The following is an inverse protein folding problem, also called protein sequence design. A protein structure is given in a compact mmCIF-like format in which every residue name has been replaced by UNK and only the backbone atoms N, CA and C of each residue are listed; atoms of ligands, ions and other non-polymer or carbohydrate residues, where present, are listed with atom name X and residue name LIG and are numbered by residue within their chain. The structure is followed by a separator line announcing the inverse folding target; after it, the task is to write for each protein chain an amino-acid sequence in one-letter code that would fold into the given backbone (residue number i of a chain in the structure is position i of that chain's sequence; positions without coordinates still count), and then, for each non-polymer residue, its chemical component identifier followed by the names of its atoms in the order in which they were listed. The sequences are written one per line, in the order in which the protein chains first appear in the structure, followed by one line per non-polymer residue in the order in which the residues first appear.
data_IF_014309198360
#
_entry.id   IF_014309198360
#
_cell.length_a   1.000
_cell.length_b   1.000
_cell.length_c   1.000
_cell.angle_alpha   90.00
_cell.angle_beta   90.00
_cell.angle_gamma   90.00
#
_symmetry.space_group_name_H-M   'P 1'
#
loop_
_entity.id
_entity.type
_entity.pdbx_description
1 polymer ?
#
# COMPACT_ATOMS: atom_id res chain seq x y z
N UNK A 1 7.40 -15.21 -1.15
CA UNK A 1 8.76 -14.39 0.80
C UNK A 1 7.08 -13.50 1.24
N UNK A 2 6.51 -13.66 2.32
CA UNK A 2 6.02 -12.66 2.66
C UNK A 2 6.74 -11.73 4.04
N UNK A 3 6.61 -10.55 3.82
CA UNK A 3 7.11 -9.91 4.56
C UNK A 3 6.38 -9.58 6.25
N UNK A 4 7.11 -9.24 7.29
CA UNK A 4 6.18 -9.16 8.28
C UNK A 4 5.20 -8.01 7.97
N UNK A 5 3.90 -7.87 8.72
CA UNK A 5 3.22 -7.05 8.83
C UNK A 5 3.78 -6.17 9.61
N UNK A 6 3.67 -4.24 8.85
CA UNK A 6 4.33 -3.32 9.39
C UNK A 6 3.01 -2.30 9.54
N UNK A 7 2.55 -1.99 11.25
CA UNK A 7 1.59 -1.07 11.54
C UNK A 7 2.46 0.38 11.33
N UNK A 8 1.58 1.19 10.62
CA UNK A 8 2.04 2.91 10.55
C UNK A 8 0.79 3.68 10.51
N UNK A 9 0.86 4.52 10.72
CA UNK A 9 0.42 6.13 10.83
C UNK A 9 1.02 7.21 10.32
N UNK A 10 0.11 8.06 9.84
CA UNK A 10 0.01 9.04 8.99
C UNK A 10 -0.74 10.52 9.70
N UNK A 11 -0.27 11.33 10.59
CA UNK A 11 -0.50 12.05 11.40
C UNK A 11 -1.39 13.39 10.66
N UNK A 12 -2.56 14.12 11.33
CA UNK A 12 -2.81 15.29 10.59
C UNK A 12 -2.68 16.39 11.51
N UNK A 13 -1.32 16.12 12.29
CA UNK A 13 -1.05 17.33 12.88
C UNK A 13 -0.30 18.33 12.02
N UNK A 14 -0.59 19.37 12.27
CA UNK A 14 0.06 20.54 11.24
C UNK A 14 -1.08 20.67 9.74
N UNK A 15 -1.81 19.67 9.53
CA UNK A 15 -2.81 19.79 8.97
C UNK A 15 -3.69 21.02 9.04
N UNK A 16 -4.08 22.24 7.34
CA UNK A 16 -5.23 23.27 7.92
C UNK A 16 -6.21 22.09 7.72
N UNK A 17 -7.44 22.60 8.73
CA UNK A 17 -8.61 22.15 8.65
C UNK A 17 -9.75 22.25 7.18
N UNK A 18 -9.21 23.52 6.66
CA UNK A 18 -9.73 23.71 5.23
C UNK A 18 -8.65 23.02 4.10
N UNK A 19 -8.38 22.36 4.50
CA UNK A 19 -7.47 21.16 3.38
C UNK A 19 -7.90 20.39 3.20
N UNK A 20 -8.65 19.94 1.88
CA UNK A 20 -9.19 18.39 1.39
C UNK A 20 -7.80 17.58 1.59
N UNK A 21 -6.75 18.10 1.14
CA UNK A 21 -5.28 16.77 1.17
C UNK A 21 -4.41 17.72 1.98
N UNK A 22 -3.53 17.19 2.43
CA UNK A 22 -2.43 17.85 3.26
C UNK A 22 -1.10 16.66 2.48
N UNK A 23 -0.52 17.33 2.04
CA UNK A 23 0.60 16.88 1.55
C UNK A 23 1.89 16.49 1.94
N UNK A 24 3.09 15.43 1.18
CA UNK A 24 4.19 15.48 1.71
C UNK A 24 3.84 14.79 3.61
N UNK A 25 3.36 14.23 3.78
CA UNK A 25 2.91 13.69 5.16
C UNK A 25 4.10 12.80 5.51
N UNK A 26 5.03 11.88 4.63
CA UNK A 26 6.16 11.22 4.85
C UNK A 26 6.30 10.25 3.23
N UNK A 27 6.64 9.30 3.97
CA UNK A 27 7.05 8.47 2.35
C UNK A 27 6.78 7.09 3.13
N UNK A 28 6.92 6.07 2.24
CA UNK A 28 6.84 4.91 1.82
C UNK A 28 7.92 4.09 1.04
N UNK A 29 9.26 3.50 1.94
CA UNK A 29 9.96 3.14 0.67
C UNK A 29 10.32 1.67 0.99
N UNK A 30 9.76 0.64 -0.34
CA UNK A 30 10.05 -0.52 0.09
C UNK A 30 11.36 -0.69 -0.40
N UNK A 31 12.15 -1.85 -0.25
CA UNK A 31 13.46 -2.39 -0.37
C UNK A 31 13.61 -3.38 -0.61
N UNK A 32 13.71 -4.17 -1.34
CA UNK A 32 14.03 -5.35 -1.84
C UNK A 32 15.86 -6.45 -1.83
N UNK A 33 15.76 -7.36 -1.51
CA UNK A 33 17.17 -7.55 -1.20
C UNK A 33 17.72 -7.66 -2.93
N UNK A 34 17.07 -8.13 -3.67
CA UNK A 34 17.42 -8.56 -5.18
C UNK A 34 16.31 -7.81 -5.95
N UNK A 35 15.98 -7.44 -7.47
CA UNK A 35 14.72 -6.78 -8.46
C UNK A 35 13.80 -8.30 -8.07
N UNK A 36 12.93 -7.29 -7.78
CA UNK A 36 11.37 -8.37 -8.12
C UNK A 36 10.63 -7.72 -9.33
N UNK A 37 9.95 -8.57 -9.62
CA UNK A 37 8.77 -8.18 -10.52
C UNK A 37 7.65 -8.38 -9.82
N UNK A 38 6.78 -7.20 -10.06
CA UNK A 38 4.99 -7.26 -10.24
C UNK A 38 5.07 -7.49 -8.44
N UNK A 39 5.63 -6.81 -7.44
CA UNK A 39 5.34 -7.52 -6.26
C UNK A 39 3.97 -7.08 -5.78
N UNK A 40 3.29 -7.94 -5.42
CA UNK A 40 1.99 -7.67 -4.40
C UNK A 40 1.89 -6.79 -3.28
N UNK A 41 1.64 -5.64 -2.74
CA UNK A 41 1.31 -5.13 -1.68
C UNK A 41 0.06 -5.43 -1.02
N UNK A 42 -0.68 -5.59 0.26
CA UNK A 42 -1.85 -6.24 1.13
C UNK A 42 -1.56 -4.84 2.31
N UNK A 43 -2.82 -4.27 1.73
CA UNK A 43 -3.22 -2.77 2.56
C UNK A 43 -4.17 -3.15 3.25
N UNK A 44 -4.47 -2.76 4.77
CA UNK A 44 -5.51 -3.00 5.69
C UNK A 44 -5.70 -1.89 6.40
N UNK A 45 -7.08 -1.09 6.88
CA UNK A 45 -7.22 -0.18 7.36
C UNK A 45 -6.96 1.39 7.12
N UNK A 46 -6.77 1.43 5.76
CA UNK A 46 -6.84 2.84 5.10
C UNK A 46 -8.19 3.25 5.69
N UNK A 47 -8.14 4.55 6.64
CA UNK A 47 -9.24 5.51 7.31
C UNK A 47 -9.36 5.22 8.71
N UNK A 48 -9.51 6.92 8.85
CA UNK A 48 -9.63 6.88 10.66
C UNK A 48 -10.71 7.96 10.52
N UNK A 49 -11.13 8.00 11.83
CA UNK A 49 -11.71 9.61 12.23
C UNK A 49 -11.70 9.64 13.66
N UNK A 50 -11.78 10.96 13.65
CA UNK A 50 -11.36 11.50 15.40
C UNK A 50 -12.86 12.22 15.45
N UNK A 51 -13.72 12.27 16.25
CA UNK A 51 -14.92 13.12 16.17
C UNK A 51 -15.78 13.33 14.60
N UNK A 52 -16.00 14.26 14.35
CA UNK A 52 -16.24 14.53 13.17
C UNK A 52 -15.75 14.82 12.34
N UNK A 53 -14.45 14.79 12.16
CA UNK A 53 -13.10 14.37 10.95
C UNK A 53 -13.22 13.21 10.76
N UNK A 54 -12.51 12.90 9.45
CA UNK A 54 -12.08 11.59 8.94
C UNK A 54 -10.72 11.62 8.21
N UNK A 55 -9.95 10.77 8.21
CA UNK A 55 -8.24 10.89 8.33
C UNK A 55 -8.43 9.52 6.86
N UNK A 56 -7.90 9.44 5.61
CA UNK A 56 -7.20 8.58 4.79
C UNK A 56 -5.98 9.07 4.09
N UNK A 57 -5.10 8.04 4.65
CA UNK A 57 -3.67 7.94 3.81
C UNK A 57 -3.92 7.60 2.39
N UNK A 58 -3.16 8.49 1.38
CA UNK A 58 -3.13 8.40 -0.26
C UNK A 58 -1.23 8.16 -0.40
N UNK A 59 -1.25 7.35 -1.13
CA UNK A 59 0.41 6.37 -1.41
C UNK A 59 0.41 6.63 -3.04
N UNK A 60 0.75 7.97 -3.57
CA UNK A 60 1.65 8.46 -4.56
C UNK A 60 2.79 7.42 -4.87
N UNK A 61 2.83 7.02 -6.63
CA UNK A 61 3.96 6.53 -6.75
C UNK A 61 4.48 7.90 -6.87
N UNK A 62 5.80 7.74 -6.37
CA UNK A 62 7.06 8.95 -5.99
C UNK A 62 8.34 8.61 -6.99
N UNK A 63 8.83 7.72 -6.46
CA UNK A 63 10.24 7.01 -6.97
C UNK A 63 10.73 5.45 -7.74
N UNK A 64 11.03 5.23 -8.57
CA UNK A 64 11.65 3.74 -8.20
C UNK A 64 13.19 3.74 -9.08
N UNK A 65 14.04 2.51 -9.06
CA UNK A 65 14.71 2.77 -9.42
C UNK A 65 14.39 1.66 -10.83
N UNK A 66 13.25 1.77 -11.46
CA UNK A 66 12.84 0.90 -12.09
C UNK A 66 13.12 2.31 -13.48
N UNK A 67 13.43 1.37 -14.83
CA UNK A 67 13.13 2.04 -15.92
C UNK A 67 12.52 2.85 -16.40
N UNK A 68 11.10 2.60 -15.87
CA UNK A 68 9.55 3.44 -16.07
C UNK A 68 8.95 3.38 -14.62
N UNK A 69 8.78 4.30 -14.15
CA UNK A 69 8.11 4.69 -13.01
C UNK A 69 7.18 3.69 -12.61
N UNK A 70 7.09 2.56 -11.75
CA UNK A 70 6.00 1.59 -11.91
C UNK A 70 4.75 2.10 -11.50
N UNK A 71 3.51 1.87 -11.59
CA UNK A 71 1.99 1.61 -11.76
C UNK A 71 1.41 0.81 -10.53
N UNK A 72 0.09 1.27 -10.27
CA UNK A 72 -0.34 0.12 -9.52
C UNK A 72 -1.41 -0.18 -10.13
N UNK A 73 -2.03 -1.25 -9.84
CA UNK A 73 -3.39 -2.50 -10.41
C UNK A 73 -3.52 -2.98 -9.14
N UNK A 74 -5.44 -2.50 -8.75
CA UNK A 74 -6.26 -3.08 -7.68
C UNK A 74 -6.20 -4.76 -8.20
N UNK A 75 -6.02 -5.73 -7.27
CA UNK A 75 -6.28 -6.99 -7.71
C UNK A 75 -7.55 -7.51 -6.91
N UNK A 76 -7.17 -6.90 -5.85
CA UNK A 76 -8.79 -7.40 -5.12
C UNK A 76 -8.70 -6.74 -3.97
N UNK A 77 -10.20 -6.62 -3.06
CA UNK A 77 -10.35 -5.50 -1.80
C UNK A 77 -11.85 -5.30 -1.82
N UNK A 78 -12.29 -4.42 -0.89
CA UNK A 78 -13.31 -3.62 -0.46
C UNK A 78 -13.82 -2.73 -1.31
N UNK A 79 -15.22 -2.57 -1.32
CA UNK A 79 -15.43 -0.98 -2.62
C UNK A 79 -14.71 0.70 -2.12
N UNK A 80 -14.17 0.49 -0.81
CA UNK A 80 -13.55 1.51 -0.02
C UNK A 80 -11.82 1.35 -0.61
N UNK A 81 -11.37 0.89 -1.12
CA UNK A 81 -10.40 1.36 -1.69
C UNK A 81 -10.20 1.47 -3.36
N UNK A 82 -9.70 2.68 -3.98
CA UNK A 82 -9.69 2.88 -5.34
C UNK A 82 -8.10 2.97 -5.32
N UNK A 83 -7.86 2.69 -6.49
CA UNK A 83 -6.97 2.49 -7.33
C UNK A 83 -6.57 2.72 -8.66
N UNK A 84 -6.14 3.85 -8.71
CA UNK A 84 -5.68 4.37 -9.90
C UNK A 84 -4.05 4.03 -10.21
N UNK A 85 -3.67 3.83 -11.40
CA UNK A 85 -1.94 3.99 -11.70
C UNK A 85 -0.88 4.73 -10.86
N UNK A 86 -1.42 5.94 -10.70
CA UNK A 86 -0.54 6.63 -9.27
C UNK A 86 -0.94 7.09 -8.17
N UNK A 87 -2.13 6.50 -8.05
CA UNK A 87 -2.53 6.11 -6.19
C UNK A 87 -3.41 5.04 -5.78
N UNK A 88 -3.40 4.92 -4.69
CA UNK A 88 -4.15 4.20 -3.87
C UNK A 88 -4.38 5.22 -2.77
N UNK A 89 -6.10 5.30 -2.12
CA UNK A 89 -6.70 5.56 -1.08
C UNK A 89 -7.73 5.35 -0.63
N UNK A 90 -8.39 5.48 0.28
CA UNK A 90 -9.73 5.40 0.83
C UNK A 90 -10.62 5.94 0.11
N UNK A 91 -11.82 5.52 -0.54
CA UNK A 91 -12.93 6.80 -0.67
C UNK A 91 -13.73 7.03 0.87
N UNK A 92 -14.07 6.62 1.69
CA UNK A 92 -14.66 5.97 2.99
C UNK A 92 -14.70 7.65 3.44
N UNK A 93 -15.68 7.97 3.36
CA UNK A 93 -15.98 9.56 4.66
C UNK A 93 -16.18 9.07 5.94
N UNK A 94 -16.79 7.79 6.29
CA UNK A 94 -16.81 7.44 7.73
C UNK A 94 -15.42 6.49 8.37
N UNK A 95 -14.69 6.76 8.84
CA UNK A 95 -13.50 6.08 9.13
C UNK A 95 -13.93 4.80 9.83
N UNK A 96 -13.61 3.85 9.35
CA UNK A 96 -13.52 2.27 10.26
C UNK A 96 -12.02 1.86 10.41
N UNK A 97 -11.97 0.91 11.36
CA UNK A 97 -10.50 0.23 10.96
C UNK A 97 -11.02 -1.29 10.38
N UNK A 98 -12.44 -1.48 10.37
CA UNK A 98 -12.69 -2.72 9.58
C UNK A 98 -12.33 -2.89 8.06
N UNK A 99 -12.04 -4.15 7.33
CA UNK A 99 -11.89 -4.71 6.26
C UNK A 99 -13.68 -5.00 5.77
N UNK A 100 -14.45 -5.08 6.52
CA UNK A 100 -15.86 -5.99 6.60
C UNK A 100 -16.56 -4.90 5.35
N UNK A 101 -17.18 -5.37 4.21
CA UNK A 101 -17.93 -4.81 3.88
C UNK A 101 -18.77 -4.01 4.34
N UNK A 102 -19.10 -2.26 4.03
CA UNK A 102 -19.79 -1.39 4.67
C UNK A 102 -19.23 -0.66 5.77
N UNK A 103 -18.01 -1.37 6.07
CA UNK A 103 -17.45 -0.39 6.90
C UNK A 103 -16.52 0.65 6.57
N UNK A 104 -15.85 1.97 6.89
CA UNK A 104 -15.11 2.45 6.08
C UNK A 104 -13.83 2.26 5.47
N UNK A 105 -13.01 1.65 6.34
CA UNK A 105 -11.47 1.49 5.95
C UNK A 105 -11.66 0.59 4.55
N UNK A 106 -10.23 1.64 3.76
CA UNK A 106 -9.99 0.94 2.72
C UNK A 106 -8.95 -0.42 2.87
N UNK A 107 -9.42 -1.64 2.19
CA UNK A 107 -8.62 -2.67 2.24
C UNK A 107 -8.64 -3.62 1.00
N UNK A 108 -7.00 -3.72 0.47
CA UNK A 108 -7.06 -4.92 -0.28
C UNK A 108 -5.85 -4.85 -0.55
N UNK A 109 -5.44 -5.74 -2.14
CA UNK A 109 -4.54 -6.42 -2.62
C UNK A 109 -3.94 -5.50 -3.89
N UNK A 110 -2.79 -4.85 -4.07
CA UNK A 110 -2.46 -3.81 -5.07
C UNK A 110 -1.13 -4.59 -5.43
N UNK A 111 -1.09 -4.59 -6.95
CA UNK A 111 0.33 -5.02 -7.56
C UNK A 111 0.58 -3.71 -8.17
N UNK A 112 2.02 -3.84 -8.01
CA UNK A 112 3.01 -2.29 -8.06
C UNK A 112 3.23 -2.93 -9.73
N UNK A 113 3.04 -2.48 -10.60
CA UNK A 113 3.52 -3.20 -12.13
C UNK A 113 5.04 -2.46 -12.26
N UNK A 114 6.00 -3.67 -12.55
CA UNK A 114 7.52 -2.94 -12.77
C UNK A 114 8.35 -4.10 -11.97
N UNK A 115 9.86 -3.76 -12.84
CA UNK A 115 10.72 -4.77 -12.28
C UNK A 115 11.68 -3.58 -11.61
N UNK A 116 12.21 -3.64 -10.25
CA UNK A 116 12.66 -2.94 -9.49
C UNK A 116 13.16 -3.66 -8.13
N UNK A 117 14.36 -3.29 -7.38
CA UNK A 117 14.74 -3.25 -6.36
C UNK A 117 14.17 -2.28 -4.82
N UNK A 118 13.93 -1.09 -5.66
CA UNK A 118 13.45 -0.10 -5.00
C UNK A 118 12.41 0.67 -4.97
N UNK A 119 10.79 0.82 -4.69
CA UNK A 119 10.16 2.09 -4.92
C UNK A 119 9.81 2.53 -3.45
N UNK A 120 9.43 4.17 -3.83
CA UNK A 120 9.02 5.05 -2.92
C UNK A 120 7.66 5.33 -2.98
N UNK A 121 6.94 5.61 -2.47
CA UNK A 121 5.35 6.03 -2.29
C UNK A 121 5.59 7.37 -1.05
N UNK A 122 4.84 8.73 -2.00
CA UNK A 122 4.88 9.72 -1.42
C UNK A 122 3.35 9.20 -0.04
N UNK A 123 3.59 9.89 0.66
CA UNK A 123 2.30 9.53 1.42
C UNK A 123 1.52 11.18 1.78
N UNK A 124 0.42 11.29 1.47
CA UNK A 124 -1.06 12.24 1.48
C UNK A 124 -1.67 12.08 2.35
N UNK A 125 -2.36 13.06 3.35
CA UNK A 125 -3.36 12.67 3.95
C UNK A 125 -4.75 13.31 3.40
N UNK A 126 -5.53 13.07 3.13
CA UNK A 126 -6.84 13.23 2.32
C UNK A 126 -8.01 13.15 4.03
N UNK A 127 -8.59 14.79 3.88
CA UNK A 127 -8.97 14.89 5.47
C UNK A 127 -10.31 15.63 4.92
N UNK A 128 -11.66 15.32 5.57
CA UNK A 128 -12.73 15.76 5.82
C UNK A 128 -13.57 15.59 6.62
N UNK A 129 -14.85 16.35 6.83
CA UNK A 129 -15.93 16.80 7.83
C UNK A 129 -15.79 17.75 9.23
N UNK A 130 -16.31 17.70 10.06
CA UNK A 130 -15.68 19.27 10.58
C UNK A 130 -15.27 18.42 12.19
N UNK A 131 -14.14 19.39 12.17
CA UNK A 131 -13.06 19.24 13.19
C UNK A 131 -12.08 19.54 13.25
N UNK A 132 -10.86 19.46 14.23
CA UNK A 132 -9.58 20.11 14.32
C UNK A 132 -8.91 18.30 13.72
N UNK A 133 -7.64 19.13 13.50
CA UNK A 133 -6.95 17.69 12.71
C UNK A 133 -6.12 17.16 13.60
N UNK A 134 -6.33 16.66 15.08
CA UNK A 134 -5.45 16.12 15.61
C UNK A 134 -5.10 14.56 15.43
N UNK A 135 -6.12 13.79 14.68
CA UNK A 135 -5.85 12.54 14.39
C UNK A 135 -4.54 12.26 13.55
N UNK A 136 -4.66 10.94 13.57
CA UNK A 136 -4.33 10.10 12.55
C UNK A 136 -4.84 9.01 11.97
N UNK A 137 -4.69 8.59 10.63
CA UNK A 137 -4.73 7.18 9.83
C UNK A 137 -3.92 6.04 9.91
N UNK A 138 -4.17 4.98 10.60
CA UNK A 138 -3.28 4.09 11.20
C UNK A 138 -3.89 3.24 10.49
N UNK A 139 -2.88 2.09 9.49
CA UNK A 139 -2.75 0.83 8.79
C UNK A 139 -1.81 0.15 8.96
N UNK A 140 -1.95 -1.21 8.00
CA UNK A 140 -1.00 -2.02 8.36
C UNK A 140 -0.64 -2.47 6.46
N UNK A 141 0.52 -2.82 6.28
CA UNK A 141 0.81 -3.36 4.76
C UNK A 141 1.74 -4.55 5.02
N UNK A 142 1.89 -5.58 4.10
CA UNK A 142 2.65 -6.36 3.67
C UNK A 142 3.08 -6.37 2.98
N UNK A 143 4.19 -7.02 1.93
CA UNK A 143 4.27 -7.56 0.97
C UNK A 143 4.67 -8.59 0.28
N UNK A 144 4.69 -9.58 -0.32
CA UNK A 144 4.21 -10.58 -1.39
C UNK A 144 5.09 -10.57 -2.98
N UNK A 145 6.06 -10.99 -3.07
CA UNK A 145 6.69 -11.26 -4.14
C UNK A 145 6.48 -12.94 -4.72
N UNK A 146 6.20 -12.79 -5.95
CA UNK A 146 6.20 -14.31 -6.39
C UNK A 146 7.57 -15.10 -7.15
N UNK A 147 8.43 -15.22 -6.07
CA UNK A 147 9.64 -15.78 -5.97
C UNK A 147 9.71 -17.22 -6.03
N UNK A 148 9.98 -17.87 -7.00
CA UNK A 148 10.84 -19.10 -6.85
C UNK A 148 11.80 -19.16 -6.05
N UNK A 149 11.82 -20.03 -4.98
CA UNK A 149 12.69 -20.28 -3.97
C UNK A 149 13.21 -22.09 -4.46
N UNK A 150 12.86 -22.66 -5.75
CA UNK A 150 12.59 -24.04 -5.88
C UNK A 150 14.00 -24.56 -6.19
N UNK A 151 15.10 -23.82 -6.59
CA UNK A 151 16.48 -24.47 -7.10
C UNK A 151 16.69 -25.09 -5.40
N UNK A 152 16.03 -26.37 -5.27
CA UNK A 152 16.52 -27.61 -4.75
C UNK A 152 18.03 -27.75 -5.42
N UNK A 153 18.86 -27.45 -4.71
CA UNK A 153 20.51 -28.01 -5.39
C UNK A 153 20.50 -29.14 -5.95
N UNK A 154 20.86 -29.05 -7.05
CA UNK A 154 20.93 -30.42 -8.63
C UNK A 154 21.00 -31.97 -7.65
N UNK A 155 21.76 -31.45 -6.10
CA UNK A 155 21.90 -32.98 -5.82
C UNK A 155 20.28 -33.60 -5.18
N UNK A 156 19.23 -32.46 -5.07
CA UNK A 156 17.97 -33.13 -4.94
C UNK A 156 17.15 -33.52 -5.80
N UNK A 157 17.37 -33.05 -6.90
CA UNK A 157 16.60 -33.28 -8.43
C UNK A 157 17.76 -33.02 -9.74
N UNK A 158 18.41 -34.12 -9.73
CA UNK A 158 19.32 -33.84 -11.09
C UNK A 158 18.38 -34.32 -12.61
N UNK A 159 17.06 -34.22 -12.48
CA UNK A 159 16.17 -34.37 -13.85
C UNK A 159 15.35 -33.05 -13.86
N UNK A 160 15.27 -32.18 -12.73
CA UNK A 160 14.69 -31.29 -13.60
C UNK A 160 15.58 -29.92 -12.96
N UNK A 161 15.77 -29.25 -13.82
CA UNK A 161 16.51 -27.31 -13.98
C UNK A 161 14.77 -27.29 -13.26
N UNK A 162 14.87 -26.69 -11.88
CA UNK A 162 13.36 -25.94 -11.76
C UNK A 162 13.43 -25.16 -11.69
N UNK A 163 12.90 -24.15 -13.24
CA UNK A 163 12.23 -22.97 -13.38
C UNK A 163 10.88 -23.21 -13.40
N UNK A 164 10.08 -22.70 -12.02
CA UNK A 164 9.20 -22.89 -12.04
C UNK A 164 8.99 -20.92 -12.03
N UNK A 165 8.05 -21.04 -13.59
CA UNK A 165 7.58 -19.75 -13.82
C UNK A 165 5.94 -19.85 -13.52
N UNK A 166 5.72 -19.00 -12.42
CA UNK A 166 4.12 -18.85 -11.58
C UNK A 166 3.88 -17.91 -12.26
N UNK A 167 2.94 -18.55 -13.40
CA UNK A 167 2.12 -17.60 -14.04
C UNK A 167 0.91 -16.67 -13.08
#
# INVERSE_FOLDING_TARGET
VRTNASDMDVSAVGCLTTTFRCVNRGSLTLTFSHAVTNPVIHISGIGGTSGSAFYHTSFLMSSSDAVTLPTFTKLGGNTAMTVTAGEIRSTAINGGTSCTAGTAAGCGSVRINGTFTTVTMQLDLLMGGSGSPTGADGWTITASVDEDFGDAPGSYDPTAAASHIVG
#
